data_IF_251865465309
#
_entry.id   IF_251865465309
#
_cell.length_a   1.000
_cell.length_b   1.000
_cell.length_c   1.000
_cell.angle_alpha   90.00
_cell.angle_beta   90.00
_cell.angle_gamma   90.00
#
_symmetry.space_group_name_H-M   'P 1'
#
loop_
_entity.id
_entity.type
_entity.pdbx_description
1 polymer ?
#
# COMPACT_ATOMS: atom_id res chain seq x y z
N UNK A 1 -19.66 -48.64 22.65
CA UNK A 1 -19.73 -47.43 22.01
C UNK A 1 -18.41 -47.16 22.92
N UNK A 2 -17.04 -47.42 22.56
CA UNK A 2 -15.97 -47.48 23.48
C UNK A 2 -14.84 -47.68 22.18
N UNK A 3 -15.11 -47.02 21.24
CA UNK A 3 -13.51 -47.24 20.11
C UNK A 3 -13.43 -45.59 19.18
N UNK A 4 -13.36 -44.35 20.40
CA UNK A 4 -12.73 -43.41 19.46
C UNK A 4 -11.64 -42.90 20.27
N UNK A 5 -10.88 -43.00 21.75
CA UNK A 5 -10.22 -42.46 22.80
C UNK A 5 -9.00 -43.03 22.22
N UNK A 6 -8.66 -44.25 21.36
CA UNK A 6 -7.71 -44.75 21.73
C UNK A 6 -6.44 -43.98 20.95
N UNK A 7 -7.01 -43.45 19.44
CA UNK A 7 -6.27 -42.77 19.07
C UNK A 7 -6.23 -41.19 19.19
N UNK A 8 -5.99 -41.13 20.85
CA UNK A 8 -6.30 -39.56 20.80
C UNK A 8 -4.67 -39.07 20.32
N UNK A 9 -4.84 -38.07 19.42
CA UNK A 9 -3.03 -37.27 18.54
C UNK A 9 -2.52 -36.41 20.03
N UNK A 10 -2.01 -37.36 21.01
CA UNK A 10 -1.83 -36.66 22.00
C UNK A 10 -1.07 -35.46 21.88
N UNK A 11 0.07 -36.01 20.79
CA UNK A 11 1.02 -34.67 19.87
C UNK A 11 0.08 -33.18 19.57
N UNK A 12 -1.08 -33.58 18.79
CA UNK A 12 -1.50 -32.74 18.18
C UNK A 12 -2.16 -31.84 19.83
N UNK A 13 -2.80 -32.67 20.36
CA UNK A 13 -3.19 -31.95 21.63
C UNK A 13 -2.23 -30.93 22.72
N UNK A 14 -0.84 -31.70 22.67
CA UNK A 14 0.32 -31.08 23.30
C UNK A 14 0.87 -29.70 22.69
N UNK A 15 0.57 -30.00 21.44
CA UNK A 15 0.64 -28.65 20.25
C UNK A 15 -0.29 -28.07 20.64
N UNK A 16 -1.96 -28.15 20.52
CA UNK A 16 -2.71 -27.50 21.15
C UNK A 16 -2.53 -26.64 21.77
N UNK A 17 -1.90 -27.52 23.67
CA UNK A 17 -1.74 -26.70 24.77
C UNK A 17 -0.11 -25.62 24.73
N UNK A 18 0.63 -25.68 23.91
CA UNK A 18 1.92 -25.01 24.10
C UNK A 18 1.80 -23.80 22.92
N UNK A 19 0.50 -23.64 21.98
CA UNK A 19 0.70 -22.62 21.38
C UNK A 19 0.67 -20.98 21.61
N UNK A 20 1.53 -20.43 21.31
CA UNK A 20 2.03 -18.86 21.45
C UNK A 20 1.05 -17.95 21.19
N UNK A 21 0.52 -16.79 22.14
CA UNK A 21 -0.46 -15.89 21.38
C UNK A 21 -0.51 -15.64 20.16
N UNK A 22 1.05 -15.75 19.22
CA UNK A 22 0.51 -15.11 17.50
C UNK A 22 0.27 -16.28 16.76
N UNK A 23 0.60 -17.67 17.23
CA UNK A 23 -0.21 -18.79 16.58
C UNK A 23 -0.98 -18.60 16.92
N UNK A 24 -1.60 -18.62 17.93
CA UNK A 24 -3.25 -18.50 18.39
C UNK A 24 -4.38 -17.39 17.61
N UNK A 25 -3.29 -16.31 17.11
CA UNK A 25 -4.18 -15.35 16.40
C UNK A 25 -4.17 -15.62 14.69
N UNK A 26 -3.03 -16.11 14.30
CA UNK A 26 -2.94 -16.78 13.08
C UNK A 26 -3.84 -17.65 13.01
N UNK A 27 -4.06 -19.06 13.51
CA UNK A 27 -5.61 -19.88 13.76
C UNK A 27 -6.74 -19.08 13.52
N UNK A 28 -7.09 -18.60 14.63
CA UNK A 28 -8.14 -17.76 14.92
C UNK A 28 -8.39 -17.08 13.72
N UNK A 29 -7.40 -16.16 12.88
CA UNK A 29 -7.91 -15.12 11.57
C UNK A 29 -8.09 -16.60 10.58
N UNK A 30 -7.41 -17.19 10.27
CA UNK A 30 -7.50 -18.35 9.55
C UNK A 30 -8.93 -19.11 9.77
N UNK A 31 -9.04 -19.40 10.90
CA UNK A 31 -10.93 -20.04 10.50
C UNK A 31 -12.29 -19.18 10.94
N UNK A 32 -11.97 -18.16 10.68
CA UNK A 32 -12.41 -16.72 10.61
C UNK A 32 -12.61 -16.43 9.25
N UNK A 33 -11.40 -17.03 8.31
CA UNK A 33 -12.04 -16.55 6.85
C UNK A 33 -13.03 -17.67 5.76
N UNK A 34 -12.99 -17.38 4.71
CA UNK A 34 -14.40 -18.11 4.38
C UNK A 34 -13.64 -19.06 3.31
N UNK A 35 -14.19 -20.43 3.29
CA UNK A 35 -13.54 -21.82 2.33
C UNK A 35 -12.56 -21.25 1.26
N UNK A 36 -13.09 -20.35 0.74
CA UNK A 36 -12.36 -19.89 -0.84
C UNK A 36 -11.12 -19.04 -0.04
N UNK A 37 -11.00 -18.41 0.73
CA UNK A 37 -9.60 -17.79 1.56
C UNK A 37 -8.90 -18.59 1.86
N UNK A 38 -9.47 -19.81 3.15
CA UNK A 38 -8.98 -20.79 3.19
C UNK A 38 -8.21 -21.96 2.63
N UNK A 39 -8.93 -21.88 1.60
CA UNK A 39 -8.51 -23.14 0.34
C UNK A 39 -6.74 -21.90 -0.36
N UNK A 40 -6.88 -21.39 -0.46
CA UNK A 40 -5.98 -20.44 -0.94
C UNK A 40 -4.27 -20.10 0.07
N UNK A 41 -4.81 -20.27 1.28
CA UNK A 41 -3.51 -20.15 2.44
C UNK A 41 -3.55 -21.41 2.81
N UNK A 42 -4.04 -22.92 2.60
CA UNK A 42 -3.59 -23.96 2.37
C UNK A 42 -2.68 -23.94 1.23
N UNK A 43 -2.73 -23.92 0.29
CA UNK A 43 -2.17 -23.72 -1.11
C UNK A 43 -0.63 -23.09 -0.91
N UNK A 44 -0.90 -21.92 -0.48
CA UNK A 44 0.71 -21.13 0.05
C UNK A 44 1.29 -21.91 1.40
N UNK A 45 0.44 -22.56 1.84
CA UNK A 45 1.87 -23.24 3.05
C UNK A 45 2.05 -24.34 2.32
N UNK A 46 1.55 -25.25 1.51
CA UNK A 46 2.00 -26.04 0.65
C UNK A 46 3.69 -25.87 -0.33
N UNK A 47 3.56 -24.53 -0.56
CA UNK A 47 4.19 -24.11 -1.03
C UNK A 47 5.72 -23.66 -0.19
N UNK A 48 5.20 -23.14 1.31
CA UNK A 48 6.09 -23.22 2.26
C UNK A 48 6.74 -24.37 2.56
N UNK A 49 6.35 -25.61 2.54
CA UNK A 49 6.44 -26.88 3.08
C UNK A 49 7.18 -27.19 2.01
N UNK A 50 7.32 -27.03 0.70
CA UNK A 50 8.12 -27.93 -0.46
C UNK A 50 9.21 -27.73 -0.62
N UNK A 51 10.20 -28.47 -0.45
CA UNK A 51 11.50 -28.69 -0.69
C UNK A 51 12.58 -28.07 -1.48
N UNK A 52 11.89 -27.94 -2.57
CA UNK A 52 12.21 -26.97 -3.37
C UNK A 52 11.90 -25.85 -4.02
N UNK A 53 11.19 -24.96 -3.34
CA UNK A 53 10.58 -23.48 -2.66
C UNK A 53 11.26 -22.69 -2.97
N UNK A 54 11.71 -21.59 -3.78
CA UNK A 54 13.19 -20.91 -3.66
C UNK A 54 12.52 -19.65 -3.04
N UNK A 55 13.84 -19.14 -2.61
CA UNK A 55 13.87 -17.74 -1.71
C UNK A 55 12.19 -16.77 -2.29
N UNK A 56 11.86 -16.55 -3.02
CA UNK A 56 11.42 -15.61 -4.05
C UNK A 56 10.10 -16.02 -3.90
N UNK A 57 10.12 -17.16 -4.33
CA UNK A 57 8.46 -18.22 -3.90
C UNK A 57 8.48 -17.89 -2.60
N UNK A 58 9.10 -18.41 -1.26
CA UNK A 58 8.97 -18.22 -0.09
C UNK A 58 8.07 -17.24 0.42
N UNK A 59 8.58 -15.92 -0.18
CA UNK A 59 8.80 -15.15 0.20
C UNK A 59 7.23 -14.45 0.15
N UNK A 60 6.97 -14.71 -1.40
CA UNK A 60 5.19 -14.50 -2.10
C UNK A 60 4.37 -14.99 -1.22
N UNK A 61 5.09 -16.22 -1.32
CA UNK A 61 3.86 -17.19 -0.05
C UNK A 61 3.41 -16.75 1.08
N UNK A 62 4.42 -16.14 1.70
CA UNK A 62 4.36 -15.70 3.10
C UNK A 62 3.68 -13.96 3.19
N UNK A 63 4.14 -13.51 2.02
CA UNK A 63 3.40 -12.03 1.82
C UNK A 63 1.48 -12.58 1.33
N UNK A 64 1.61 -13.51 0.67
CA UNK A 64 0.09 -14.02 0.17
C UNK A 64 -1.29 -13.74 1.58
N UNK A 65 -0.41 -14.96 2.10
CA UNK A 65 -1.25 -15.13 3.36
C UNK A 65 -0.89 -14.48 4.28
N UNK A 66 0.22 -13.57 4.81
CA UNK A 66 -0.22 -11.92 5.77
C UNK A 66 -1.31 -11.41 5.15
N UNK A 67 -1.13 -11.05 3.62
CA UNK A 67 -2.70 -10.17 3.19
C UNK A 67 -3.89 -10.86 3.20
N UNK A 68 -4.14 -12.45 3.29
CA UNK A 68 -5.00 -13.12 3.47
C UNK A 68 -5.81 -13.09 4.52
N UNK A 69 -4.91 -13.54 5.19
CA UNK A 69 -5.15 -13.61 7.11
C UNK A 69 -4.76 -12.33 7.96
N UNK A 70 -4.25 -11.04 7.73
CA UNK A 70 -3.70 -9.85 8.40
C UNK A 70 -4.70 -9.03 7.45
N UNK A 71 -5.95 -8.68 7.21
CA UNK A 71 -6.08 -7.19 6.73
C UNK A 71 -5.84 -6.02 7.93
N UNK A 72 -5.13 -5.27 6.93
CA UNK A 72 -4.86 -3.70 7.26
C UNK A 72 -5.72 -2.78 7.70
N UNK A 73 -6.22 -2.52 9.22
CA UNK A 73 -7.23 -1.74 9.39
C UNK A 73 -7.53 -0.80 9.03
N UNK A 74 -6.74 -0.19 8.25
CA UNK A 74 -6.50 1.59 7.62
C UNK A 74 -8.06 1.63 6.88
N UNK A 75 -9.29 2.13 7.36
CA UNK A 75 -10.54 2.61 6.92
C UNK A 75 -10.79 2.76 5.46
N UNK A 76 -11.69 1.45 5.57
CA UNK A 76 -12.18 2.51 3.81
C UNK A 76 -12.43 1.03 3.23
N UNK A 77 -13.12 0.13 3.19
CA UNK A 77 -13.43 -0.61 2.06
C UNK A 77 -12.81 -1.46 2.14
N UNK A 78 -12.16 -2.48 2.57
CA UNK A 78 -11.87 -3.83 2.65
C UNK A 78 -11.07 -4.10 1.36
N UNK A 79 -10.02 -3.38 1.30
CA UNK A 79 -9.31 -3.70 0.23
C UNK A 79 -7.97 -3.38 0.34
N UNK A 80 -7.64 -5.05 0.10
CA UNK A 80 -6.21 -5.46 -0.53
C UNK A 80 -5.26 -4.21 -0.59
N UNK A 81 -4.19 -3.89 0.41
CA UNK A 81 -3.50 -2.91 0.76
C UNK A 81 -2.31 -2.64 1.89
N UNK A 82 -0.96 -3.09 1.08
CA UNK A 82 -0.40 -2.77 1.61
C UNK A 82 -0.35 -1.31 2.31
N UNK A 83 -0.30 -0.69 3.73
CA UNK A 83 -0.16 0.90 3.64
C UNK A 83 1.36 1.32 3.20
N UNK A 84 0.78 2.38 2.62
CA UNK A 84 1.71 3.02 1.75
C UNK A 84 2.80 3.71 2.46
N UNK A 85 2.42 4.35 3.54
CA UNK A 85 3.07 4.78 4.49
C UNK A 85 4.36 4.13 5.68
N UNK A 86 4.06 3.07 5.44
CA UNK A 86 4.73 1.88 6.16
C UNK A 86 5.22 1.28 5.35
N UNK A 87 5.13 1.30 3.86
CA UNK A 87 6.41 0.54 2.48
C UNK A 87 7.24 1.55 2.43
N UNK A 88 6.84 2.81 2.32
CA UNK A 88 7.99 4.04 2.05
C UNK A 88 8.61 4.36 3.11
N UNK A 89 8.32 3.57 4.29
CA UNK A 89 9.56 4.17 5.89
C UNK A 89 10.05 2.92 5.78
N UNK A 90 10.05 1.77 5.14
CA UNK A 90 10.63 0.54 5.02
C UNK A 90 11.80 0.84 3.92
N UNK A 91 11.63 1.05 2.34
CA UNK A 91 11.95 1.58 1.63
C UNK A 91 13.08 2.72 1.31
N UNK A 92 12.46 3.45 2.47
CA UNK A 92 13.60 4.25 2.82
C UNK A 92 14.52 3.65 3.77
N UNK A 93 14.56 3.25 4.80
CA UNK A 93 15.24 2.13 5.21
C UNK A 93 16.13 1.27 5.09
N UNK A 94 15.89 0.92 3.91
CA UNK A 94 16.13 -0.45 3.12
C UNK A 94 16.95 -0.36 1.99
N UNK A 95 16.60 1.36 1.51
CA UNK A 95 16.74 1.99 0.32
C UNK A 95 18.69 0.92 -0.27
N UNK A 96 18.62 0.53 -1.45
CA UNK A 96 20.16 -0.19 -1.90
C UNK A 96 21.22 0.68 -1.53
N UNK A 97 21.09 1.74 -2.32
CA UNK A 97 22.40 2.39 -1.86
C UNK A 97 22.51 3.46 -0.36
N UNK A 98 23.02 2.44 0.54
CA UNK A 98 23.76 3.30 1.98
C UNK A 98 23.60 4.91 2.28
N UNK A 99 24.08 5.62 1.33
CA UNK A 99 24.57 7.09 1.12
C UNK A 99 23.13 7.45 0.92
N UNK A 100 22.14 7.03 0.41
CA UNK A 100 21.06 7.92 0.14
C UNK A 100 20.27 7.63 1.01
N UNK A 101 20.23 6.79 2.19
CA UNK A 101 19.38 6.32 3.54
C UNK A 101 19.12 7.77 3.92
N UNK A 102 19.51 8.35 4.73
CA UNK A 102 19.49 9.69 5.58
C UNK A 102 19.11 10.55 4.78
N UNK A 103 19.57 11.01 3.06
CA UNK A 103 18.76 11.68 2.47
C UNK A 103 17.28 11.93 2.27
N UNK A 104 16.84 10.26 1.98
CA UNK A 104 15.25 9.93 1.97
C UNK A 104 14.74 9.93 3.16
N UNK A 105 15.51 9.82 4.65
CA UNK A 105 14.54 9.43 5.22
C UNK A 105 13.89 10.68 5.98
N UNK A 106 15.20 11.99 5.95
CA UNK A 106 15.05 12.99 6.43
C UNK A 106 14.02 14.01 5.16
N UNK A 107 14.29 13.70 3.64
CA UNK A 107 12.81 13.95 3.44
C UNK A 107 11.50 13.78 3.74
N UNK A 108 12.00 11.89 3.86
CA UNK A 108 10.32 11.90 4.54
C UNK A 108 9.79 12.72 5.53
N UNK A 109 10.81 13.01 6.61
CA UNK A 109 10.16 13.72 7.38
C UNK A 109 9.81 14.78 7.69
N UNK A 110 10.18 16.11 6.80
CA UNK A 110 9.73 17.17 6.03
C UNK A 110 8.64 16.79 5.28
N UNK A 111 8.06 16.09 4.69
CA UNK A 111 6.88 15.85 4.25
C UNK A 111 5.99 15.49 5.12
N UNK A 112 5.99 14.37 5.91
CA UNK A 112 5.27 14.30 6.80
C UNK A 112 4.97 15.64 7.80
N UNK A 113 6.48 16.44 8.39
CA UNK A 113 5.92 17.56 8.93
C UNK A 113 5.44 18.68 8.31
N UNK A 114 5.48 18.65 7.32
CA UNK A 114 4.44 20.01 6.23
C UNK A 114 3.09 19.67 6.39
N UNK A 115 2.82 18.40 6.24
CA UNK A 115 1.51 17.78 6.47
C UNK A 115 0.48 18.23 7.44
N UNK A 116 1.57 17.92 8.34
CA UNK A 116 0.82 18.32 9.97
C UNK A 116 0.83 19.45 10.73
N UNK A 117 1.72 20.42 9.94
CA UNK A 117 1.64 21.76 9.80
C UNK A 117 0.42 22.34 9.14
N UNK A 118 -0.08 21.98 7.84
CA UNK A 118 -1.14 21.75 7.03
C UNK A 118 -2.49 21.95 7.89
N UNK A 119 -2.51 20.85 8.25
CA UNK A 119 -3.47 20.20 8.57
C UNK A 119 -3.75 20.49 10.37
N UNK A 120 -2.90 20.99 10.63
CA UNK A 120 -3.43 21.94 12.25
C UNK A 120 -3.60 23.42 11.89
N UNK A 121 -3.12 23.94 10.87
CA UNK A 121 -3.25 25.51 10.62
C UNK A 121 -5.04 25.14 10.23
N UNK A 122 -4.93 24.60 9.31
CA UNK A 122 -6.83 24.04 8.57
C UNK A 122 -7.32 24.19 9.30
N UNK A 123 -7.34 23.38 10.92
CA UNK A 123 -8.55 22.96 11.94
C UNK A 123 -8.31 24.14 12.28
N UNK A 124 -6.95 25.49 12.95
CA UNK A 124 -7.15 26.39 13.40
C UNK A 124 -8.14 27.54 12.67
N UNK A 125 -7.75 27.52 11.44
CA UNK A 125 -8.65 28.50 10.55
C UNK A 125 -10.37 28.28 10.34
N UNK A 126 -10.57 26.76 10.33
CA UNK A 126 -11.87 26.63 10.25
C UNK A 126 -12.81 26.60 11.70
N UNK A 127 -12.08 26.83 12.71
CA UNK A 127 -12.14 27.33 14.10
C UNK A 127 -12.30 28.86 14.34
N UNK A 128 -11.60 29.74 14.14
CA UNK A 128 -11.39 30.87 13.91
C UNK A 128 -12.72 31.38 12.88
N UNK A 129 -13.00 30.58 12.02
CA UNK A 129 -13.99 31.47 11.17
C UNK A 129 -15.49 30.79 11.59
N UNK A 130 -15.67 29.73 12.16
CA UNK A 130 -17.11 28.94 12.74
C UNK A 130 -17.15 28.19 11.33
N UNK A 131 -16.77 27.56 10.77
CA UNK A 131 -16.81 26.72 9.36
C UNK A 131 -16.60 25.28 9.65
N UNK A 132 -17.31 24.46 9.45
CA UNK A 132 -17.71 23.22 9.22
C UNK A 132 -16.39 22.75 7.90
N UNK A 133 -16.33 21.35 7.99
CA UNK A 133 -15.56 20.60 6.98
C UNK A 133 -16.41 20.45 5.67
N UNK A 134 -17.85 20.01 6.15
CA UNK A 134 -18.52 20.54 4.92
C UNK A 134 -19.05 21.43 4.22
N UNK A 135 -19.14 22.57 4.70
CA UNK A 135 -19.04 23.83 4.13
C UNK A 135 -17.70 24.08 3.71
N UNK A 136 -16.47 24.11 3.61
CA UNK A 136 -15.00 24.21 3.43
C UNK A 136 -15.26 23.53 1.96
N UNK A 137 -15.91 22.01 2.19
CA UNK A 137 -15.86 21.25 0.81
C UNK A 137 -16.84 21.97 -0.69
N UNK A 138 -18.26 22.38 0.29
CA UNK A 138 -18.63 22.74 -0.51
C UNK A 138 -18.23 24.46 -1.11
N UNK A 139 -17.38 25.24 -0.70
CA UNK A 139 -17.14 26.20 -1.07
C UNK A 139 -15.87 26.30 -2.10
N UNK A 140 -15.11 24.90 -1.74
CA UNK A 140 -13.58 25.03 -3.20
C UNK A 140 -14.43 23.45 -4.29
N UNK A 141 -15.76 22.96 -3.99
CA UNK A 141 -16.17 22.25 -5.00
C UNK A 141 -15.44 20.90 -4.80
N UNK A 142 -15.40 20.46 -3.75
CA UNK A 142 -15.27 18.98 -3.56
C UNK A 142 -15.99 18.53 -2.68
N UNK A 143 -15.41 16.94 -1.65
CA UNK A 143 -16.27 16.14 -1.06
C UNK A 143 -15.67 16.64 0.56
N UNK A 144 -17.02 16.06 0.99
CA UNK A 144 -16.03 16.75 2.53
C UNK A 144 -15.11 15.40 3.03
N UNK A 145 -15.02 14.09 2.83
CA UNK A 145 -14.59 13.07 2.66
C UNK A 145 -12.99 13.35 2.47
N UNK A 146 -12.46 14.16 1.23
CA UNK A 146 -11.51 14.64 0.80
C UNK A 146 -11.04 15.68 1.71
N UNK A 147 -11.67 16.53 2.42
CA UNK A 147 -10.99 17.47 3.06
C UNK A 147 -11.08 16.51 4.58
N UNK A 148 -11.84 16.34 5.08
CA UNK A 148 -11.52 14.52 6.16
C UNK A 148 -9.92 14.39 6.19
N UNK A 149 -9.72 13.61 4.75
CA UNK A 149 -8.69 13.04 4.26
C UNK A 149 -7.37 13.72 4.61
N UNK A 150 -7.96 15.18 4.11
CA UNK A 150 -6.54 15.82 4.63
C UNK A 150 -6.57 16.89 5.56
N UNK A 151 -7.40 16.42 6.28
CA UNK A 151 -7.18 16.77 8.13
C UNK A 151 -6.47 15.81 8.38
N UNK A 152 -6.81 14.53 8.36
CA UNK A 152 -6.47 13.34 9.20
C UNK A 152 -4.93 12.65 8.61
N UNK A 153 -4.37 13.58 7.42
CA UNK A 153 -3.26 13.45 6.97
C UNK A 153 -2.76 12.01 6.03
N UNK A 154 -4.14 11.33 5.82
CA UNK A 154 -4.24 10.53 4.79
C UNK A 154 -4.39 10.85 3.24
N UNK A 155 -4.71 11.98 3.04
CA UNK A 155 -4.12 12.38 1.47
C UNK A 155 -3.52 13.68 1.79
N UNK A 156 -3.03 14.25 0.62
CA UNK A 156 -1.94 15.77 0.39
C UNK A 156 -2.89 16.18 -0.29
N UNK A 157 -3.03 17.88 -0.21
CA UNK A 157 -3.55 18.98 -0.89
C UNK A 157 -2.87 19.19 -2.11
N UNK A 158 -3.36 18.89 -3.21
CA UNK A 158 -2.71 19.59 -4.68
C UNK A 158 -2.67 21.03 -4.01
N UNK A 159 -1.42 21.65 -5.09
CA UNK A 159 -1.37 22.86 -5.23
C UNK A 159 -2.59 23.83 -5.11
N UNK A 160 -3.18 23.39 -6.53
CA UNK A 160 -4.67 23.58 -6.55
C UNK A 160 -5.45 24.15 -5.72
N UNK A 161 -5.67 22.92 -5.24
CA UNK A 161 -6.77 22.82 -4.01
C UNK A 161 -6.11 24.09 -2.61
N UNK A 162 -4.66 23.79 -2.55
CA UNK A 162 -4.28 24.74 -1.67
C UNK A 162 -5.28 26.03 -1.71
N UNK A 163 -4.80 26.67 -3.41
CA UNK A 163 -5.27 28.09 -3.72
C UNK A 163 -6.55 27.96 -3.89
N UNK A 164 -7.40 27.03 -4.11
CA UNK A 164 -8.93 27.08 -3.71
C UNK A 164 -9.35 27.29 -2.33
N UNK A 165 -8.63 26.69 -1.64
CA UNK A 165 -8.56 26.66 -0.04
C UNK A 165 -8.25 28.20 0.53
N UNK A 166 -7.49 28.64 0.41
CA UNK A 166 -7.15 29.69 0.45
C UNK A 166 -8.41 30.81 0.27
N UNK A 167 -8.57 30.97 -1.28
CA UNK A 167 -9.71 31.86 -1.72
C UNK A 167 -10.43 31.50 -1.02
N UNK A 168 -11.48 30.34 -0.75
CA UNK A 168 -12.78 30.12 0.03
C UNK A 168 -12.57 30.84 1.59
N UNK A 169 -11.44 30.74 1.95
CA UNK A 169 -11.32 31.39 3.33
C UNK A 169 -10.80 32.65 4.05
N UNK A 170 -10.38 32.90 2.04
CA UNK A 170 -9.84 34.91 2.46
C UNK A 170 -8.73 35.38 3.05
N UNK A 171 -8.03 34.06 3.11
CA UNK A 171 -6.25 34.11 3.34
C UNK A 171 -5.37 33.52 2.69
N UNK A 172 -4.20 34.50 2.77
CA UNK A 172 -3.01 33.92 1.48
C UNK A 172 -2.71 32.25 2.32
N UNK A 173 -2.21 32.01 0.82
CA UNK A 173 -1.81 30.11 0.73
C UNK A 173 -0.99 30.37 1.45
N UNK A 174 -0.25 31.03 1.90
CA UNK A 174 1.40 30.43 2.78
C UNK A 174 0.89 30.38 4.49
N UNK A 175 -0.57 31.03 4.26
CA UNK A 175 -0.99 30.42 6.00
C UNK A 175 -1.49 29.41 6.01
N UNK A 176 -1.86 28.77 4.69
CA UNK A 176 -2.18 26.89 4.88
C UNK A 176 -1.00 26.27 4.85
N UNK A 177 0.12 26.68 3.92
CA UNK A 177 1.36 26.03 3.78
C UNK A 177 2.85 27.26 3.15
N UNK A 178 3.29 27.63 4.54
CA UNK A 178 4.82 28.89 4.56
C UNK A 178 5.57 28.09 3.52
N UNK A 179 5.79 26.58 3.17
CA UNK A 179 6.79 26.83 2.08
C UNK A 179 6.33 25.96 0.68
N UNK A 180 5.07 26.84 0.01
CA UNK A 180 4.51 26.72 -1.25
C UNK A 180 5.40 26.74 -2.16
N UNK A 181 6.03 27.51 -2.46
CA UNK A 181 7.71 27.18 -4.03
C UNK A 181 7.98 25.43 -3.36
N UNK A 182 7.95 24.94 -2.63
CA UNK A 182 8.83 24.29 -2.25
C UNK A 182 7.73 22.74 -2.62
N UNK A 183 6.49 23.02 -2.32
CA UNK A 183 5.30 22.03 -2.95
C UNK A 183 5.44 21.97 -4.05
N UNK A 184 5.32 23.48 -4.57
CA UNK A 184 5.17 23.86 -6.17
C UNK A 184 6.17 22.15 -6.85
N UNK A 185 7.57 22.07 -6.58
CA UNK A 185 8.79 21.38 -7.31
C UNK A 185 8.29 19.78 -6.64
N UNK A 186 7.14 19.71 -5.73
CA UNK A 186 6.64 18.28 -5.11
C UNK A 186 5.42 17.65 -6.07
N UNK A 187 4.94 18.74 -6.53
CA UNK A 187 3.71 18.62 -7.19
C UNK A 187 4.06 18.55 -8.47
N UNK A 188 4.87 19.09 -9.18
CA UNK A 188 5.64 18.72 -10.52
C UNK A 188 5.87 17.26 -10.77
N UNK A 189 6.13 17.34 -9.55
CA UNK A 189 7.22 15.83 -9.76
C UNK A 189 5.83 14.83 -9.71
N UNK A 190 5.03 14.66 -8.94
CA UNK A 190 3.82 14.12 -8.40
C UNK A 190 3.09 14.11 -9.48
N UNK A 191 2.74 15.55 -10.90
CA UNK A 191 2.36 15.04 -12.06
C UNK A 191 3.29 14.81 -13.07
N UNK A 192 4.59 14.58 -12.71
CA UNK A 192 5.25 13.33 -13.89
C UNK A 192 5.19 12.22 -13.31
N UNK A 193 4.57 11.65 -12.26
CA UNK A 193 4.22 10.22 -11.97
C UNK A 193 3.23 9.68 -12.32
N UNK A 194 1.96 11.08 -11.84
CA UNK A 194 0.62 10.83 -12.45
C UNK A 194 0.38 11.01 -13.68
N UNK A 195 -0.19 9.16 -14.43
CA UNK A 195 -0.62 9.14 -15.71
C UNK A 195 0.31 10.54 -17.03
N UNK A 196 1.27 9.65 -17.68
CA UNK A 196 0.95 9.40 -18.96
C UNK A 196 -0.47 8.64 -19.32
N UNK A 197 -1.05 9.15 -19.86
CA UNK A 197 -1.97 8.14 -20.21
C UNK A 197 -2.11 8.10 -21.89
N UNK A 198 -1.51 6.81 -21.91
CA UNK A 198 -1.38 6.08 -23.48
C UNK A 198 -2.05 6.69 -23.97
N UNK A 199 -1.86 7.37 -25.20
CA UNK A 199 -2.40 8.45 -26.66
C UNK A 199 -2.98 7.32 -27.13
N UNK A 200 -4.27 7.57 -27.64
CA UNK A 200 -5.20 6.26 -28.75
C UNK A 200 -4.10 5.33 -29.74
N UNK A 201 -3.19 6.72 -29.96
CA UNK A 201 -2.12 5.91 -30.97
C UNK A 201 -1.34 5.03 -30.28
N UNK A 202 -0.66 5.50 -29.25
CA UNK A 202 0.43 4.41 -28.11
C UNK A 202 -0.33 2.96 -27.65
N UNK A 203 -1.40 3.16 -27.55
CA UNK A 203 -2.22 1.81 -27.18
C UNK A 203 -2.55 1.29 -28.36
N UNK A 204 -2.82 1.70 -29.10
CA UNK A 204 -3.14 0.65 -30.69
C UNK A 204 -1.42 0.30 -30.71
N UNK A 205 -0.49 1.12 -30.87
CA UNK A 205 0.84 0.67 -31.28
C UNK A 205 1.34 -0.70 -30.03
N UNK A 206 0.70 -0.71 -28.98
CA UNK A 206 0.69 -1.87 -28.39
C UNK A 206 0.24 -3.27 -28.46
N UNK A 207 -1.30 -2.83 -28.99
CA UNK A 207 -2.05 -3.99 -29.04
C UNK A 207 -1.90 -4.65 -30.42
N UNK A 208 -0.99 -3.45 -31.68
CA UNK A 208 -0.60 -3.89 -32.84
C UNK A 208 0.70 -4.82 -32.57
N UNK A 209 1.28 -4.53 -31.83
CA UNK A 209 2.65 -5.40 -31.45
C UNK A 209 2.22 -6.60 -30.50
N UNK A 210 1.50 -6.62 -29.84
CA UNK A 210 1.10 -8.31 -29.23
C UNK A 210 0.22 -9.18 -30.29
N UNK A 211 -0.21 -8.57 -31.32
CA UNK A 211 -0.85 -9.32 -32.19
C UNK A 211 0.04 -9.86 -33.64
N UNK A 212 1.25 -9.54 -33.21
CA UNK A 212 2.07 -9.83 -34.32
C UNK A 212 3.05 -11.13 -33.96
N UNK A 213 3.00 -11.52 -35.11
CA UNK A 213 3.29 -13.14 -35.21
C UNK A 213 4.76 -13.23 -34.42
N UNK A 214 5.12 -13.60 -33.43
CA UNK A 214 6.22 -13.85 -33.05
C UNK A 214 7.91 -13.85 -34.58
N UNK A 215 8.11 -12.96 -34.46
CA UNK A 215 9.69 -12.74 -35.24
C UNK A 215 10.31 -14.53 -34.94
N UNK A 216 10.14 -15.14 -36.05
CA UNK A 216 10.99 -16.45 -36.17
C UNK A 216 12.65 -15.80 -36.47
N UNK A 217 13.07 -15.38 -35.04
CA UNK A 217 15.03 -14.98 -35.49
C UNK A 217 15.45 -16.93 -34.98
N UNK A 218 15.81 -17.15 -36.06
CA UNK A 218 17.07 -17.94 -36.02
C UNK A 218 17.85 -18.09 -34.65
N UNK A 219 17.45 -18.98 -33.53
CA UNK A 219 18.27 -18.88 -32.14
C UNK A 219 19.29 -20.06 -32.66
N UNK A 220 20.54 -20.56 -32.16
CA UNK A 220 20.84 -21.40 -32.74
C UNK A 220 20.71 -22.13 -30.71
N UNK A 221 20.24 -23.29 -31.00
CA UNK A 221 20.40 -24.44 -30.03
C UNK A 221 20.89 -24.31 -29.26
N UNK A 222 20.82 -24.24 -27.84
CA UNK A 222 21.45 -24.56 -26.67
C UNK A 222 21.60 -25.81 -26.61
N UNK A 223 23.32 -26.03 -26.34
CA UNK A 223 23.67 -27.37 -25.76
C UNK A 223 22.92 -27.90 -24.76
N UNK A 224 22.14 -29.03 -24.88
CA UNK A 224 21.49 -30.05 -24.40
C UNK A 224 22.61 -30.42 -22.99
N UNK A 225 22.43 -29.98 -22.07
CA UNK A 225 23.03 -30.20 -20.64
C UNK A 225 22.47 -32.13 -20.18
N UNK A 226 23.44 -32.49 -20.32
CA UNK A 226 23.66 -33.95 -20.03
C UNK A 226 23.53 -34.22 -18.83
N UNK A 227 22.04 -35.13 -18.34
CA UNK A 227 22.06 -35.26 -16.51
C UNK A 227 23.20 -36.29 -16.70
N UNK A 228 23.95 -36.12 -15.09
CA UNK A 228 24.80 -36.72 -15.10
C UNK A 228 24.21 -36.97 -13.62
#
# INVERSE_FOLDING_TARGET
MTTQLDNFPRDAFRALLNIQPEQQELIRRYLECSDQVQSVVRSMFAVLEHDQTTDEDRQRAITTIADALFLNPLEGHGRYGMDLSTIERETAEKHEQEERRPVVASRLDQLDSQEATFAQRLRRILEEKNLTQEELAERIDCTQSAVSKMLSRNARPHRKTIFKMARALNIEATELWPNLEVAAILDSVSDFFEDRDLTADQAKAIEAASSRKPAKVRTRDLPSRKRK
#
